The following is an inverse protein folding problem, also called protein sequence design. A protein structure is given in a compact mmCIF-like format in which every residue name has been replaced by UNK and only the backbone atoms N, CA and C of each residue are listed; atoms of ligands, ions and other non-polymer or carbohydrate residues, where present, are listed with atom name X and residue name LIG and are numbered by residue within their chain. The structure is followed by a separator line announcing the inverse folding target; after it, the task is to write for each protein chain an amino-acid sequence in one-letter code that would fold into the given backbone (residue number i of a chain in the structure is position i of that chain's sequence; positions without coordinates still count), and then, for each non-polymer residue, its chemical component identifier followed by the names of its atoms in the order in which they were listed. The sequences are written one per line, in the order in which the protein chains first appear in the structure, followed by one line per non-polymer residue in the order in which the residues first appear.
data_IF_401441713472
#
_entry.id   IF_401441713472
#
_cell.length_a   1.000
_cell.length_b   1.000
_cell.length_c   1.000
_cell.angle_alpha   90.00
_cell.angle_beta   90.00
_cell.angle_gamma   90.00
#
_symmetry.space_group_name_H-M   'P 1'
#
loop_
_entity.id
_entity.type
_entity.pdbx_description
1 polymer ?
#
# COMPACT_ATOMS: atom_id res chain seq x y z
N UNK A 1 71.50 33.88 -8.94
CA UNK A 1 70.78 34.74 -8.15
C UNK A 1 68.99 33.50 -8.08
N UNK A 2 68.47 32.79 -7.43
CA UNK A 2 67.34 33.31 -6.71
C UNK A 2 66.35 33.48 -7.48
N UNK A 3 64.79 32.96 -7.32
CA UNK A 3 64.24 31.87 -6.76
C UNK A 3 63.42 30.59 -7.82
N UNK A 4 63.19 29.75 -6.94
CA UNK A 4 62.02 28.66 -6.97
C UNK A 4 60.66 28.83 -6.38
N UNK A 5 59.95 28.42 -7.27
CA UNK A 5 58.22 28.34 -6.68
C UNK A 5 57.85 27.37 -7.42
N UNK A 6 57.69 26.04 -6.68
CA UNK A 6 56.98 24.88 -7.45
C UNK A 6 55.73 25.46 -6.64
N UNK A 7 54.69 25.02 -7.85
CA UNK A 7 53.13 24.73 -7.65
C UNK A 7 52.44 23.14 -7.88
N UNK A 8 52.38 22.47 -7.44
CA UNK A 8 51.53 20.87 -7.81
C UNK A 8 50.44 21.27 -7.09
N UNK A 9 49.38 21.16 -8.27
CA UNK A 9 47.99 20.97 -7.62
C UNK A 9 47.78 19.30 -8.47
N UNK A 10 47.80 18.20 -6.97
CA UNK A 10 46.94 17.45 -6.80
C UNK A 10 46.11 17.19 -7.76
N UNK A 11 45.59 17.19 -8.93
CA UNK A 11 43.76 16.41 -9.10
C UNK A 11 43.71 15.00 -8.34
N UNK A 12 43.34 15.26 -7.00
CA UNK A 12 42.71 14.05 -6.20
C UNK A 12 40.98 14.11 -7.32
N UNK A 13 40.98 12.39 -7.51
CA UNK A 13 39.34 12.21 -7.95
C UNK A 13 38.47 12.40 -6.61
N UNK A 14 37.47 13.00 -6.98
CA UNK A 14 36.72 12.75 -6.50
C UNK A 14 35.49 11.24 -6.65
N UNK A 15 36.33 10.48 -6.25
CA UNK A 15 35.36 9.47 -5.41
C UNK A 15 34.05 10.06 -4.94
N UNK A 16 33.00 10.60 -5.73
CA UNK A 16 31.57 10.38 -5.51
C UNK A 16 31.38 9.60 -3.90
N UNK A 17 31.46 8.84 -2.85
CA UNK A 17 31.26 8.42 -2.27
C UNK A 17 29.64 9.18 -2.00
N UNK A 18 28.47 9.18 -2.50
CA UNK A 18 27.48 9.46 -2.07
C UNK A 18 27.04 9.06 -0.92
N UNK A 19 26.93 10.06 0.18
CA UNK A 19 27.01 9.68 1.51
C UNK A 19 25.41 8.79 1.85
N UNK A 20 25.13 7.84 1.83
CA UNK A 20 24.15 7.04 2.29
C UNK A 20 23.37 7.73 3.04
N UNK A 21 21.89 7.98 3.23
CA UNK A 21 21.43 9.53 3.66
C UNK A 21 20.87 8.24 5.09
N UNK A 22 20.80 9.15 6.23
CA UNK A 22 20.73 8.52 7.51
C UNK A 22 19.73 8.29 7.48
N UNK A 23 18.53 6.68 7.63
CA UNK A 23 17.33 6.11 7.69
C UNK A 23 17.09 6.64 9.13
N UNK A 24 17.47 7.00 10.15
CA UNK A 24 16.66 6.99 11.01
C UNK A 24 16.43 8.49 11.76
N UNK A 25 16.31 9.18 10.15
CA UNK A 25 15.67 10.82 10.10
C UNK A 25 14.54 10.53 9.37
N UNK A 26 13.91 9.65 8.83
CA UNK A 26 12.89 9.07 7.76
C UNK A 26 12.13 8.70 8.74
N UNK A 27 11.76 8.72 9.96
CA UNK A 27 10.53 8.84 10.47
C UNK A 27 10.07 9.73 10.90
N UNK A 28 10.42 10.85 10.64
CA UNK A 28 9.72 12.38 11.30
C UNK A 28 8.99 12.84 10.19
N UNK A 29 8.84 11.84 8.64
CA UNK A 29 7.93 12.68 7.70
C UNK A 29 6.58 11.59 7.06
N UNK A 30 7.05 10.21 7.44
CA UNK A 30 6.16 9.45 7.03
C UNK A 30 5.12 9.10 7.99
N UNK A 31 3.89 9.57 7.46
CA UNK A 31 2.62 9.50 7.98
C UNK A 31 1.82 8.27 7.52
N UNK A 32 1.38 7.25 8.48
CA UNK A 32 0.71 6.38 8.45
C UNK A 32 -0.45 5.93 9.63
N UNK A 33 -1.53 6.19 8.47
CA UNK A 33 -2.88 6.11 9.31
C UNK A 33 -3.54 5.10 8.84
N UNK A 34 -3.95 4.34 10.10
CA UNK A 34 -4.85 2.57 10.24
C UNK A 34 -5.98 3.12 10.71
N UNK A 35 -7.41 2.50 10.01
CA UNK A 35 -8.79 2.66 10.85
C UNK A 35 -9.33 1.10 10.28
N UNK A 36 -10.05 0.56 10.91
CA UNK A 36 -10.84 -0.85 10.80
C UNK A 36 -12.16 -1.02 11.09
N UNK A 37 -12.82 -2.30 10.76
CA UNK A 37 -13.79 -2.52 11.34
C UNK A 37 -14.09 -3.43 12.83
N UNK A 38 -14.44 -2.44 13.80
CA UNK A 38 -14.42 -3.03 15.16
C UNK A 38 -15.38 -4.39 15.55
N UNK A 39 -16.47 -4.65 14.59
CA UNK A 39 -17.17 -5.99 14.46
C UNK A 39 -16.29 -7.21 13.70
N UNK A 40 -15.32 -6.57 13.03
CA UNK A 40 -14.46 -7.84 12.29
C UNK A 40 -13.64 -8.79 13.12
N UNK A 41 -14.17 -10.04 12.52
CA UNK A 41 -13.14 -11.02 13.26
C UNK A 41 -12.22 -11.40 12.69
N UNK A 42 -10.92 -10.53 12.28
CA UNK A 42 -9.90 -10.95 11.50
C UNK A 42 -9.35 -12.29 12.41
N UNK A 43 -9.34 -12.94 13.36
CA UNK A 43 -9.20 -14.08 13.39
C UNK A 43 -10.04 -15.61 12.37
N UNK A 44 -10.81 -14.67 12.53
CA UNK A 44 -11.68 -16.10 11.45
C UNK A 44 -11.08 -15.89 10.00
N UNK A 45 -10.70 -15.07 9.38
CA UNK A 45 -10.14 -15.11 8.56
C UNK A 45 -8.78 -16.02 8.09
N UNK A 46 -9.15 -16.93 6.62
CA UNK A 46 -8.02 -18.04 6.84
C UNK A 46 -7.08 -17.64 6.15
N UNK A 47 -7.28 -17.58 4.28
CA UNK A 47 -7.47 -17.22 3.16
C UNK A 47 -7.16 -15.60 2.37
N UNK A 48 -6.25 -15.34 2.18
CA UNK A 48 -6.27 -13.83 1.35
C UNK A 48 -6.15 -13.91 0.12
N UNK A 49 -6.23 -12.94 -1.21
CA UNK A 49 -5.68 -13.05 -2.07
C UNK A 49 -5.76 -11.14 -2.31
N UNK A 50 -4.23 -11.29 -2.85
CA UNK A 50 -3.59 -9.98 -3.60
C UNK A 50 -3.18 -9.78 -4.96
N UNK A 51 -3.72 -8.85 -5.47
CA UNK A 51 -3.67 -8.99 -7.18
C UNK A 51 -1.68 -8.30 -7.36
N UNK A 52 -1.49 -8.84 -8.66
CA UNK A 52 -0.58 -8.85 -9.21
C UNK A 52 0.34 -7.31 -9.41
N UNK A 53 -1.01 -6.27 -8.74
CA UNK A 53 -0.44 -4.86 -9.39
C UNK A 53 -0.99 -4.04 -8.29
N UNK A 54 -0.53 -2.79 -8.31
CA UNK A 54 -1.03 -1.35 -7.64
C UNK A 54 -1.76 -1.00 -8.83
N UNK A 55 -3.27 -0.36 -7.78
CA UNK A 55 -3.68 0.66 -8.78
C UNK A 55 -3.29 2.01 -8.75
N UNK A 56 -3.28 3.11 -9.63
CA UNK A 56 -2.45 4.18 -10.11
C UNK A 56 -3.61 4.86 -10.25
N UNK A 57 -4.57 5.91 -9.22
CA UNK A 57 -5.14 6.89 -8.76
C UNK A 57 -4.78 8.07 -9.61
N UNK A 58 -5.69 8.26 -10.38
CA UNK A 58 -5.27 9.98 -10.92
C UNK A 58 -5.85 10.25 -12.50
N UNK A 59 -6.56 9.16 -12.84
CA UNK A 59 -6.88 9.44 -14.16
C UNK A 59 -8.33 8.93 -14.16
N UNK A 60 -8.91 9.47 -15.52
CA UNK A 60 -10.64 8.75 -15.62
C UNK A 60 -11.06 7.11 -15.60
N UNK A 61 -9.76 6.34 -15.98
CA UNK A 61 -9.39 5.20 -15.92
C UNK A 61 -8.73 5.02 -14.89
N UNK A 62 -8.57 3.43 -14.22
CA UNK A 62 -7.69 2.90 -13.33
C UNK A 62 -6.37 2.68 -14.61
N UNK A 63 -5.24 3.39 -14.05
CA UNK A 63 -4.05 2.34 -14.65
C UNK A 63 -3.61 1.50 -13.36
N UNK A 64 -2.34 0.31 -13.54
CA UNK A 64 -1.70 -0.53 -12.71
C UNK A 64 -0.65 -0.79 -13.13
N UNK A 65 0.31 -0.46 -11.76
CA UNK A 65 1.80 -0.10 -11.56
C UNK A 65 2.44 -1.79 -11.39
N UNK A 66 2.98 -2.38 -12.50
CA UNK A 66 3.28 -3.79 -12.43
C UNK A 66 4.35 -4.38 -12.52
N UNK A 67 5.89 -3.22 -12.44
CA UNK A 67 7.06 -3.50 -12.48
C UNK A 67 7.69 -4.30 -11.00
N UNK A 68 8.76 -4.21 -11.53
CA UNK A 68 9.88 -4.78 -10.22
C UNK A 68 10.03 -4.30 -8.62
N UNK A 69 9.25 -2.70 -8.43
CA UNK A 69 9.36 -1.81 -7.56
C UNK A 69 8.00 -2.20 -6.66
N UNK A 70 6.49 -2.39 -8.27
CA UNK A 70 5.28 -2.93 -7.98
C UNK A 70 5.53 -4.12 -6.83
N UNK A 71 6.75 -5.26 -7.53
CA UNK A 71 6.37 -6.11 -7.03
C UNK A 71 6.81 -6.47 -5.65
N UNK A 72 8.21 -5.42 -5.17
CA UNK A 72 8.70 -5.90 -4.42
C UNK A 72 7.85 -5.00 -2.92
N UNK A 73 7.01 -3.95 -3.43
CA UNK A 73 6.04 -3.42 -2.33
C UNK A 73 4.66 -4.33 -1.88
N UNK A 74 4.18 -5.05 -2.94
CA UNK A 74 3.33 -6.44 -3.39
C UNK A 74 3.52 -7.58 -2.16
N UNK A 75 4.94 -8.00 -2.52
CA UNK A 75 5.93 -9.09 -1.63
C UNK A 75 5.86 -8.75 -0.04
N UNK A 76 6.03 -7.65 0.06
CA UNK A 76 5.91 -6.99 1.33
C UNK A 76 4.71 -6.79 2.15
N UNK A 77 3.98 -6.87 1.71
CA UNK A 77 2.62 -7.05 2.19
C UNK A 77 2.17 -8.45 2.37
N UNK A 78 2.75 -9.31 1.05
CA UNK A 78 2.13 -10.56 1.69
C UNK A 78 2.99 -11.29 2.51
N UNK A 79 4.27 -11.03 2.83
CA UNK A 79 5.02 -11.03 4.39
C UNK A 79 4.47 -11.01 5.29
N UNK A 80 4.02 -9.63 5.43
CA UNK A 80 3.03 -9.05 6.63
C UNK A 80 1.73 -9.97 7.18
N UNK A 81 1.26 -10.30 5.14
CA UNK A 81 0.24 -11.04 6.24
C UNK A 81 0.70 -12.73 6.19
N UNK A 82 1.54 -13.31 5.82
CA UNK A 82 2.21 -14.26 6.03
C UNK A 82 2.59 -14.79 7.43
N UNK A 83 2.89 -13.71 8.12
CA UNK A 83 3.78 -13.47 9.72
C UNK A 83 2.45 -13.39 10.65
N UNK A 84 1.10 -12.88 9.98
CA UNK A 84 -0.01 -12.72 10.55
C UNK A 84 -0.96 -14.49 10.85
N UNK A 85 -0.57 -14.99 9.99
CA UNK A 85 -0.95 -16.80 9.64
C UNK A 85 -1.95 -16.45 8.26
N UNK A 86 -2.13 -15.27 7.98
CA UNK A 86 -2.84 -15.84 6.70
C UNK A 86 -2.26 -16.31 5.43
N UNK A 87 -3.21 -17.40 4.91
CA UNK A 87 -2.79 -18.24 3.22
C UNK A 87 -2.97 -17.39 2.12
N UNK A 88 -1.76 -17.27 1.57
CA UNK A 88 -1.64 -16.81 -0.25
C UNK A 88 -2.89 -17.61 -0.96
N UNK A 89 -3.97 -17.35 -1.56
CA UNK A 89 -4.69 -17.73 -2.88
C UNK A 89 -3.61 -16.91 -3.79
N UNK A 90 -2.97 -18.00 -4.49
CA UNK A 90 -1.69 -17.61 -5.76
C UNK A 90 -2.27 -17.21 -7.10
N UNK A 91 -3.07 -18.32 -7.12
CA UNK A 91 -3.99 -18.82 -8.50
C UNK A 91 -5.40 -17.54 -8.71
N UNK A 92 -5.53 -16.04 -9.50
CA UNK A 92 -6.54 -15.85 -9.84
C UNK A 92 -7.59 -16.41 -10.22
N UNK A 93 -7.96 -17.85 -10.44
CA UNK A 93 -8.94 -18.48 -10.78
C UNK A 93 -9.84 -18.96 -9.41
N UNK A 94 -9.25 -18.78 -8.61
CA UNK A 94 -9.65 -19.51 -7.25
C UNK A 94 -10.05 -18.40 -6.22
N UNK A 95 -9.82 -17.26 -6.63
CA UNK A 95 -10.00 -15.63 -6.03
C UNK A 95 -11.27 -15.83 -4.87
N UNK A 96 -11.74 -16.28 -5.67
CA UNK A 96 -13.53 -16.41 -4.53
C UNK A 96 -13.17 -17.45 -3.64
N UNK A 97 -12.67 -18.40 -3.49
CA UNK A 97 -12.07 -19.17 -2.29
C UNK A 97 -11.33 -18.47 -1.16
N UNK A 98 -11.19 -17.16 -1.03
CA UNK A 98 -10.39 -16.12 -0.61
C UNK A 98 -11.38 -15.94 0.47
N UNK A 99 -10.99 -15.95 1.52
CA UNK A 99 -11.73 -15.36 3.29
C UNK A 99 -11.69 -13.60 2.98
N UNK A 100 -10.63 -13.29 2.61
CA UNK A 100 -10.49 -11.46 2.40
C UNK A 100 -9.39 -11.24 1.58
N UNK A 101 -9.52 -10.12 0.60
CA UNK A 101 -8.97 -9.49 -0.56
C UNK A 101 -8.17 -8.43 0.20
N UNK A 102 -6.57 -8.74 -0.86
CA UNK A 102 -6.49 -7.05 -0.20
C UNK A 102 -5.93 -6.81 -1.48
N UNK A 103 -6.28 -4.99 -1.26
CA UNK A 103 -5.40 -4.49 -2.09
C UNK A 103 -4.81 -2.74 -2.27
N UNK A 104 -3.84 -2.39 -3.24
CA UNK A 104 -2.97 -1.29 -2.68
C UNK A 104 -3.40 -0.26 -4.15
N UNK A 105 -3.67 0.76 -3.30
CA UNK A 105 -3.93 1.86 -4.58
C UNK A 105 -2.55 3.25 -4.50
N UNK A 106 -1.92 3.47 -5.46
CA UNK A 106 -0.79 4.64 -5.77
C UNK A 106 -1.67 5.84 -6.05
N UNK A 107 -1.70 6.91 -4.96
CA UNK A 107 -2.36 8.12 -6.04
C UNK A 107 -1.09 9.00 -6.24
N UNK A 108 -0.40 9.06 -7.61
CA UNK A 108 0.22 9.77 -8.16
C UNK A 108 -0.01 11.53 -8.15
N UNK A 109 -1.16 11.94 -8.63
CA UNK A 109 -1.79 12.97 -8.44
C UNK A 109 -2.80 13.58 -7.30
N UNK A 110 -2.81 14.67 -7.06
CA UNK A 110 -3.60 15.16 -5.81
C UNK A 110 -4.90 15.01 -6.46
N UNK A 111 -5.87 13.85 -4.98
CA UNK A 111 -7.38 13.45 -6.08
C UNK A 111 -8.22 13.03 -4.43
N UNK A 112 -9.29 14.18 -4.66
CA UNK A 112 -10.34 13.72 -3.62
C UNK A 112 -10.98 13.01 -3.53
N UNK A 113 -11.06 11.58 -2.93
CA UNK A 113 -11.79 10.46 -3.01
C UNK A 113 -13.14 10.60 -1.84
N UNK A 114 -14.36 10.59 -1.91
CA UNK A 114 -15.40 10.82 -1.22
C UNK A 114 -15.98 9.42 -1.01
N UNK A 115 -15.91 8.41 -0.30
CA UNK A 115 -16.52 6.98 -0.33
C UNK A 115 -17.99 7.43 -0.27
N UNK A 116 -18.65 6.76 -0.81
CA UNK A 116 -19.84 6.28 -1.08
C UNK A 116 -20.27 6.56 -2.44
N UNK A 117 -19.55 7.21 -3.56
CA UNK A 117 -19.69 7.47 -4.74
C UNK A 117 -18.78 6.85 -5.73
N UNK A 118 -19.41 6.28 -7.21
CA UNK A 118 -18.52 5.24 -8.04
C UNK A 118 -17.56 7.13 -8.38
N UNK A 119 -16.42 6.53 -8.64
CA UNK A 119 -15.15 6.96 -8.47
C UNK A 119 -13.96 6.64 -9.77
N UNK A 120 -14.37 7.27 -10.78
CA UNK A 120 -13.42 6.99 -12.01
C UNK A 120 -11.82 6.69 -11.62
N UNK A 121 -11.21 5.30 -12.11
CA UNK A 121 -10.11 5.19 -11.37
C UNK A 121 -9.76 4.55 -10.09
N UNK A 122 -10.72 4.00 -9.35
CA UNK A 122 -10.10 3.41 -8.34
C UNK A 122 -10.54 1.88 -8.25
N UNK A 123 -10.37 1.28 -7.56
CA UNK A 123 -10.77 -0.32 -7.53
C UNK A 123 -12.55 -0.18 -7.62
N UNK A 124 -13.03 -1.21 -8.88
CA UNK A 124 -14.27 -1.49 -9.18
C UNK A 124 -14.83 -2.69 -8.32
N UNK A 125 -15.49 -3.00 -7.12
CA UNK A 125 -16.05 -3.76 -6.02
C UNK A 125 -16.28 -5.40 -7.41
N UNK A 126 -16.80 -5.25 -8.22
CA UNK A 126 -17.00 -6.24 -9.22
C UNK A 126 -15.81 -6.89 -9.54
N UNK A 127 -14.47 -6.50 -9.53
CA UNK A 127 -13.22 -7.08 -9.27
C UNK A 127 -13.22 -8.00 -8.24
N UNK A 128 -14.00 -7.80 -7.28
CA UNK A 128 -13.92 -8.88 -6.18
C UNK A 128 -14.76 -9.84 -5.84
N UNK A 129 -15.92 -9.59 -6.98
CA UNK A 129 -17.19 -10.81 -6.93
C UNK A 129 -18.48 -9.83 -7.23
N UNK A 130 -19.87 -10.84 -7.05
CA UNK A 130 -21.09 -9.62 -7.64
C UNK A 130 -21.35 -9.16 -6.22
N UNK A 131 -20.59 -8.24 -6.14
CA UNK A 131 -21.14 -6.79 -5.75
C UNK A 131 -22.09 -6.05 -5.99
N UNK A 132 -22.69 -4.98 -5.12
CA UNK A 132 -23.62 -3.93 -5.39
C UNK A 132 -23.06 -3.06 -5.17
N UNK A 133 -21.59 -2.48 -4.29
CA UNK A 133 -21.16 -1.23 -4.00
C UNK A 133 -20.56 -1.81 -2.90
N UNK A 134 -18.88 -0.41 -2.49
CA UNK A 134 -18.54 -0.51 -1.11
C UNK A 134 -19.54 -0.58 -0.15
N UNK A 135 -18.82 -1.38 1.55
CA UNK A 135 -19.45 -0.63 2.35
C UNK A 135 -18.24 -0.31 3.05
N UNK A 136 -18.12 0.86 4.17
CA UNK A 136 -17.22 1.21 5.09
C UNK A 136 -18.17 1.58 6.40
N UNK A 137 -17.46 0.14 7.28
CA UNK A 137 -18.59 0.64 8.27
C UNK A 137 -17.96 1.81 9.69
N UNK A 138 -17.11 2.28 9.54
CA UNK A 138 -16.66 3.56 10.17
C UNK A 138 -16.68 4.87 9.10
N UNK A 139 -16.28 6.27 9.60
CA UNK A 139 -16.37 7.44 8.91
C UNK A 139 -14.98 7.59 8.09
N UNK A 140 -15.50 7.63 6.76
CA UNK A 140 -14.51 7.83 5.95
C UNK A 140 -14.61 9.52 5.27
N UNK A 141 -13.48 10.08 5.25
CA UNK A 141 -13.40 11.34 4.59
C UNK A 141 -11.85 11.32 3.93
N UNK A 142 -11.16 10.81 2.84
CA UNK A 142 -10.13 11.18 2.40
C UNK A 142 -9.89 11.97 1.13
N UNK A 143 -9.32 13.01 1.54
CA UNK A 143 -8.41 13.93 0.82
C UNK A 143 -7.07 13.75 0.69
N UNK A 144 -6.62 12.82 -0.42
CA UNK A 144 -5.08 12.06 -0.45
C UNK A 144 -4.27 13.28 -1.37
N UNK A 145 -3.11 13.91 -1.02
CA UNK A 145 -2.40 14.10 -1.25
C UNK A 145 -1.49 13.62 -2.16
N UNK A 146 -0.55 14.30 -3.48
CA UNK A 146 0.75 13.51 -4.10
C UNK A 146 1.37 12.47 -3.51
N UNK A 147 1.50 11.31 -4.21
CA UNK A 147 2.08 10.31 -3.16
C UNK A 147 1.46 9.91 -2.21
N UNK A 148 0.45 9.21 -2.19
CA UNK A 148 -0.32 8.40 -0.86
C UNK A 148 -0.32 6.99 -1.35
N UNK A 149 0.07 6.32 -1.07
CA UNK A 149 -0.13 4.86 -0.90
C UNK A 149 -0.94 4.58 -0.02
N UNK A 150 -1.98 3.84 -0.43
CA UNK A 150 -3.59 3.32 0.11
C UNK A 150 -3.52 1.80 0.40
N UNK A 151 -3.99 1.15 1.40
CA UNK A 151 -4.09 -0.49 1.12
C UNK A 151 -5.21 -0.44 2.08
N UNK A 152 -6.08 -1.55 1.49
CA UNK A 152 -7.28 -1.76 1.58
C UNK A 152 -7.67 -3.56 1.77
N UNK A 153 -8.34 -3.89 3.07
CA UNK A 153 -8.69 -5.07 3.36
C UNK A 153 -10.62 -5.15 3.25
N UNK A 154 -10.82 -5.73 2.42
CA UNK A 154 -12.25 -6.23 2.46
C UNK A 154 -12.85 -7.98 2.29
N UNK A 155 -13.71 -7.87 3.11
CA UNK A 155 -14.22 -9.04 3.44
C UNK A 155 -15.14 -9.92 2.12
N UNK A 156 -14.35 -10.80 1.73
CA UNK A 156 -15.22 -11.23 0.86
C UNK A 156 -15.77 -12.73 1.08
N UNK A 157 -15.94 -12.76 2.30
CA UNK A 157 -16.67 -14.24 3.38
C UNK A 157 -18.40 -13.62 3.66
N UNK A 158 -18.28 -11.87 3.79
CA UNK A 158 -19.73 -11.71 4.13
C UNK A 158 -20.64 -12.20 3.26
N UNK A 159 -21.27 -12.43 3.56
CA UNK A 159 -22.24 -13.88 3.48
C UNK A 159 -23.29 -13.34 1.96
N UNK A 160 -23.99 -13.97 1.11
CA UNK A 160 -23.93 -13.54 -0.22
C UNK A 160 -25.61 -13.57 0.01
N UNK A 161 -26.39 -13.61 1.00
CA UNK A 161 -27.69 -13.66 1.37
C UNK A 161 -28.23 -12.36 0.98
N UNK A 162 -28.65 -11.67 0.15
CA UNK A 162 -29.80 -10.19 -0.09
C UNK A 162 -29.65 -9.91 -1.19
N UNK A 163 -30.46 -8.76 -1.93
CA UNK A 163 -30.51 -8.22 -2.96
C UNK A 163 -30.15 -7.34 -3.53
N UNK A 164 -28.97 -6.66 -2.23
CA UNK A 164 -27.74 -5.34 -2.72
C UNK A 164 -27.13 -5.85 -1.49
N UNK A 165 -25.28 -6.26 -2.12
CA UNK A 165 -24.76 -6.95 -1.08
C UNK A 165 -23.51 -6.22 -1.57
N UNK A 166 -23.29 -5.16 -0.88
CA UNK A 166 -22.00 -4.08 -0.76
C UNK A 166 -21.02 -4.85 0.12
N UNK A 167 -19.56 -4.68 -0.56
CA UNK A 167 -18.48 -4.99 -0.02
C UNK A 167 -17.91 -4.75 0.48
N UNK A 168 -17.88 -5.40 2.24
CA UNK A 168 -17.23 -4.38 3.30
C UNK A 168 -15.78 -4.02 3.13
N UNK A 169 -15.34 -2.82 3.33
CA UNK A 169 -14.08 -2.58 3.71
C UNK A 169 -13.88 -2.95 5.56
N UNK A 170 -12.95 -3.93 5.67
CA UNK A 170 -12.97 -4.49 7.18
C UNK A 170 -11.48 -3.67 7.59
N UNK A 171 -10.48 -3.11 7.29
CA UNK A 171 -9.64 -2.48 7.33
C UNK A 171 -9.23 -1.54 6.00
N UNK A 172 -8.34 -0.22 6.45
CA UNK A 172 -7.89 0.51 5.49
C UNK A 172 -6.22 0.93 6.46
N UNK A 173 -5.40 1.23 5.47
CA UNK A 173 -4.41 2.35 5.90
C UNK A 173 -4.10 3.28 4.61
N UNK A 174 -3.16 4.61 4.86
CA UNK A 174 -2.78 4.83 4.05
C UNK A 174 -1.42 5.61 4.86
N UNK A 175 -0.58 5.79 3.65
CA UNK A 175 0.72 6.39 4.31
C UNK A 175 1.17 7.18 2.98
N UNK A 176 1.57 8.85 3.71
CA UNK A 176 1.74 9.58 2.51
C UNK A 176 2.76 10.48 3.52
N UNK A 177 4.00 11.59 2.44
CA UNK A 177 4.95 12.41 3.11
C UNK A 177 5.87 11.33 2.12
N UNK A 178 5.70 11.19 1.11
CA UNK A 178 7.32 10.42 0.23
C UNK A 178 7.52 11.54 -0.52
N UNK A 179 8.68 12.63 0.04
CA UNK A 179 9.13 13.53 -0.75
C UNK A 179 10.46 13.39 -1.47
N UNK A 180 10.75 11.85 -1.45
CA UNK A 180 12.04 11.67 -2.32
C UNK A 180 11.87 11.17 -3.77
N UNK A 181 12.78 11.04 -4.42
CA UNK A 181 12.91 10.06 -6.00
C UNK A 181 13.36 8.62 -5.81
N UNK A 182 12.94 7.89 -6.81
CA UNK A 182 14.13 6.79 -7.14
C UNK A 182 13.94 5.72 -5.71
N UNK A 183 15.44 5.48 -5.21
CA UNK A 183 15.02 3.97 -4.59
C UNK A 183 14.94 4.56 -2.91
N UNK A 184 14.71 5.47 -2.42
CA UNK A 184 14.63 5.99 -1.26
C UNK A 184 12.65 5.93 -0.81
N UNK A 185 12.06 6.56 -2.24
CA UNK A 185 10.91 6.43 -2.31
C UNK A 185 10.69 4.96 -2.17
N UNK A 186 10.92 3.79 -2.75
CA UNK A 186 10.51 2.53 -2.82
C UNK A 186 10.75 1.96 -1.65
N UNK A 187 11.98 2.17 -0.77
CA UNK A 187 12.23 1.58 0.91
C UNK A 187 11.02 2.34 1.42
N UNK A 188 10.94 3.76 1.29
CA UNK A 188 9.61 4.58 2.09
C UNK A 188 8.41 3.53 1.99
N UNK A 189 8.30 3.36 1.16
CA UNK A 189 6.76 2.19 0.33
C UNK A 189 6.90 1.23 0.96
N UNK A 190 7.81 0.39 0.93
CA UNK A 190 8.17 -0.93 1.93
C UNK A 190 7.81 -0.85 3.39
N UNK A 191 8.42 0.36 4.17
CA UNK A 191 8.21 0.86 5.63
C UNK A 191 6.80 1.34 6.01
N UNK A 192 6.47 1.46 5.14
CA UNK A 192 4.53 2.07 5.23
C UNK A 192 4.17 0.88 5.48
N UNK A 193 4.36 -0.22 4.77
CA UNK A 193 3.38 -1.36 4.89
C UNK A 193 3.63 -1.95 6.15
N UNK A 194 4.75 -2.60 6.58
CA UNK A 194 5.57 -2.76 7.84
C UNK A 194 4.76 -1.80 8.85
N UNK A 195 4.73 -0.61 8.67
CA UNK A 195 4.28 0.32 9.79
C UNK A 195 2.17 0.56 9.64
N UNK A 196 1.96 -0.13 8.87
CA UNK A 196 0.49 -0.25 8.73
C UNK A 196 0.10 -1.28 9.53
N UNK A 197 0.91 -2.33 9.22
CA UNK A 197 0.64 -3.50 9.54
C UNK A 197 1.24 -3.84 11.41
N UNK A 198 2.31 -3.15 12.02
CA UNK A 198 2.34 -3.30 13.42
C UNK A 198 1.13 -2.21 14.28
N UNK A 199 1.00 -1.19 13.13
CA UNK A 199 -0.22 -0.36 13.94
C UNK A 199 -1.54 -1.12 13.77
N UNK A 200 -1.69 -2.34 13.32
CA UNK A 200 -3.25 -2.92 13.24
C UNK A 200 -3.21 -4.28 13.53
N UNK A 201 -2.76 -4.54 15.25
CA UNK A 201 -1.96 -6.02 15.66
C UNK A 201 -2.96 -7.00 16.13
N UNK A 202 -4.55 -6.28 15.71
CA UNK A 202 -5.92 -7.11 15.23
C UNK A 202 -6.08 -8.16 14.36
N UNK A 203 -5.09 -7.59 13.17
CA UNK A 203 -4.76 -8.50 11.97
C UNK A 203 -4.33 -9.44 12.53
N UNK A 204 -4.73 -10.67 12.63
CA UNK A 204 -4.21 -11.95 12.99
C UNK A 204 -4.85 -13.21 12.76
N UNK A 205 -5.03 -13.84 11.73
CA UNK A 205 -5.57 -15.28 12.29
C UNK A 205 -5.33 -16.30 13.26
N UNK A 206 -6.14 -16.80 13.71
CA UNK A 206 -6.01 -17.88 14.97
C UNK A 206 -6.07 -19.08 14.14
N UNK A 207 -4.90 -19.81 14.11
CA UNK A 207 -4.59 -20.89 13.31
C UNK A 207 -5.34 -22.19 14.42
#
# INVERSE_FOLDING_TARGET
MKKMFLFACLLLGLSACEKDPDMNKLDADLVVYTDYDKDADFGSYKTYFLPDSILEAGGYRATYWKDENAKAILNKVAEEMEDRGYTRILDPEKKDEASVGVQLSYVAQTTQVITGGYWGGWWDYGFWGPWSGWYYPYPVSYSYNTNTLVMEMVDLSAGSDGTTKNLPVVWYASASGFQYSGQFNQKMLQNAVVQAFEQSPYIKSVN
#
